data_IF_992697257488
#
_entry.id   IF_992697257488
#
_cell.length_a   1.000
_cell.length_b   1.000
_cell.length_c   1.000
_cell.angle_alpha   90.00
_cell.angle_beta   90.00
_cell.angle_gamma   90.00
#
_symmetry.space_group_name_H-M   'P 1'
#
loop_
_entity.id
_entity.type
_entity.pdbx_description
1 polymer ?
#
# COMPACT_ATOMS: atom_id res chain seq x y z
N UNK A 1 -19.87 5.07 -6.11
CA UNK A 1 -18.25 6.02 -6.45
C UNK A 1 -18.42 5.95 -7.59
N UNK A 2 -18.10 7.38 -8.12
CA UNK A 2 -17.92 7.11 -10.33
C UNK A 2 -16.81 6.18 -10.33
N UNK A 3 -17.37 5.14 -11.64
CA UNK A 3 -16.21 4.50 -12.06
C UNK A 3 -15.06 4.58 -12.66
N UNK A 4 -15.27 6.13 -13.63
CA UNK A 4 -13.89 6.32 -14.15
C UNK A 4 -13.14 6.99 -13.40
N UNK A 5 -13.23 7.51 -11.90
CA UNK A 5 -12.43 8.23 -11.11
C UNK A 5 -11.98 6.70 -10.18
N UNK A 6 -13.03 6.09 -9.77
CA UNK A 6 -11.99 4.68 -9.46
C UNK A 6 -10.98 4.43 -10.13
N UNK A 7 -11.04 4.35 -11.22
CA UNK A 7 -9.44 3.56 -12.21
C UNK A 7 -8.27 4.40 -11.94
N UNK A 8 -9.14 5.94 -12.11
CA UNK A 8 -8.16 7.03 -12.16
C UNK A 8 -7.30 6.85 -10.71
N UNK A 9 -7.69 6.66 -9.21
CA UNK A 9 -7.56 7.23 -8.29
C UNK A 9 -6.88 5.58 -8.13
N UNK A 10 -7.48 4.15 -8.81
CA UNK A 10 -6.59 2.91 -8.68
C UNK A 10 -5.13 3.40 -9.35
N UNK A 11 -5.44 3.95 -10.54
CA UNK A 11 -4.28 3.84 -11.49
C UNK A 11 -2.58 4.77 -10.41
N UNK A 12 -3.19 5.60 -9.87
CA UNK A 12 -1.96 5.79 -8.95
C UNK A 12 -1.77 5.78 -8.39
N UNK A 13 -2.68 5.15 -6.92
CA UNK A 13 -2.08 4.34 -6.06
C UNK A 13 -1.41 2.95 -6.31
N UNK A 14 -1.56 2.54 -7.48
CA UNK A 14 -0.72 1.23 -7.99
C UNK A 14 0.59 1.32 -8.47
N UNK A 15 0.87 2.79 -9.27
CA UNK A 15 1.87 3.33 -9.51
C UNK A 15 3.25 3.14 -7.78
N UNK A 16 2.54 3.41 -7.02
CA UNK A 16 2.90 3.88 -6.23
C UNK A 16 4.05 2.28 -5.44
N UNK A 17 2.94 0.87 -6.15
CA UNK A 17 3.39 -0.11 -5.84
C UNK A 17 4.32 -0.49 -6.89
N UNK A 18 4.49 -0.29 -8.13
CA UNK A 18 4.98 -0.66 -9.19
C UNK A 18 6.10 -0.79 -9.11
N UNK A 19 7.06 0.06 -8.54
CA UNK A 19 8.67 -0.17 -8.65
C UNK A 19 9.06 -1.13 -7.27
N UNK A 20 8.49 -1.87 -6.50
CA UNK A 20 8.46 -2.82 -5.71
C UNK A 20 8.07 -4.10 -5.82
N UNK A 21 7.66 -4.11 -7.51
CA UNK A 21 7.25 -5.30 -7.80
C UNK A 21 7.95 -6.56 -8.06
N UNK A 22 9.12 -6.03 -8.25
CA UNK A 22 10.90 -6.71 -8.87
C UNK A 22 11.26 -7.57 -7.83
N UNK A 23 11.28 -8.67 -7.65
CA UNK A 23 11.34 -9.19 -6.12
C UNK A 23 10.49 -9.96 -5.73
N UNK A 24 9.34 -9.37 -5.47
CA UNK A 24 7.67 -9.96 -4.72
C UNK A 24 7.22 -10.20 -5.58
N UNK A 25 5.86 -10.73 -5.16
CA UNK A 25 5.03 -12.09 -5.80
C UNK A 25 3.83 -10.79 -6.01
N UNK A 26 3.68 -11.00 -7.33
CA UNK A 26 2.80 -9.86 -7.92
C UNK A 26 1.25 -10.74 -7.89
N UNK A 27 0.39 -10.60 -7.84
CA UNK A 27 -1.18 -10.67 -8.12
C UNK A 27 -2.11 -9.82 -8.20
N UNK A 28 -2.56 -9.58 -9.65
CA UNK A 28 -3.32 -8.75 -10.11
C UNK A 28 -4.11 -8.90 -10.52
N UNK A 29 -5.10 -7.72 -11.02
CA UNK A 29 -7.10 -8.17 -11.58
C UNK A 29 -7.31 -6.95 -12.33
N UNK A 30 -7.95 -6.79 -12.94
CA UNK A 30 -8.84 -5.19 -13.31
C UNK A 30 -9.14 -4.42 -12.26
N UNK A 31 -9.35 -5.37 -11.24
CA UNK A 31 -9.78 -4.03 -9.71
C UNK A 31 -9.00 -4.05 -8.51
N UNK A 32 -7.36 -4.55 -8.50
CA UNK A 32 -6.72 -5.15 -7.68
C UNK A 32 -5.22 -5.03 -7.91
N UNK A 33 -4.49 -5.07 -7.26
CA UNK A 33 -2.65 -5.19 -7.10
C UNK A 33 -2.27 -5.27 -6.09
N UNK A 34 -1.54 -6.33 -5.66
CA UNK A 34 -1.09 -6.89 -4.47
C UNK A 34 0.12 -7.19 -4.46
N UNK A 35 0.97 -6.96 -3.58
CA UNK A 35 2.37 -7.82 -3.39
C UNK A 35 2.73 -8.15 -2.12
N UNK A 36 3.12 -9.71 -2.32
CA UNK A 36 3.69 -10.56 -0.55
C UNK A 36 5.13 -10.53 -0.94
N UNK A 37 5.76 -10.96 -0.16
CA UNK A 37 6.96 -10.95 0.18
C UNK A 37 6.84 -12.73 0.05
N UNK A 38 8.16 -13.00 -0.68
CA UNK A 38 8.62 -14.33 -0.49
C UNK A 38 8.73 -15.21 0.52
N UNK A 39 8.67 -14.67 1.57
CA UNK A 39 9.50 -15.03 3.05
C UNK A 39 7.77 -15.25 3.73
N UNK A 40 7.76 -16.69 4.06
CA UNK A 40 6.47 -16.72 4.64
C UNK A 40 6.17 -16.45 6.49
N UNK A 41 5.38 -15.90 7.21
CA UNK A 41 5.37 -15.83 8.45
C UNK A 41 5.12 -17.18 8.57
N UNK A 42 3.86 -18.03 8.34
CA UNK A 42 3.92 -19.73 8.83
C UNK A 42 4.01 -20.38 7.27
N UNK A 43 4.02 -21.75 7.09
CA UNK A 43 3.73 -22.47 6.27
C UNK A 43 2.43 -21.91 5.79
N UNK A 44 2.88 -21.73 4.04
CA UNK A 44 1.57 -21.26 3.00
C UNK A 44 0.85 -20.14 3.49
N UNK A 45 1.69 -18.88 4.16
CA UNK A 45 1.36 -17.76 4.54
C UNK A 45 2.17 -16.48 4.11
N UNK A 46 2.54 -16.31 3.14
CA UNK A 46 3.42 -15.41 2.70
C UNK A 46 3.56 -13.61 3.35
N UNK A 47 4.04 -13.18 4.02
CA UNK A 47 4.19 -11.85 4.70
C UNK A 47 3.72 -10.85 3.58
N UNK A 48 2.34 -10.26 3.95
CA UNK A 48 1.83 -9.36 3.01
C UNK A 48 2.67 -8.06 3.18
N UNK A 49 2.67 -6.84 1.74
CA UNK A 49 3.93 -6.05 1.49
C UNK A 49 2.77 -4.63 1.46
N UNK A 50 1.93 -4.39 0.47
CA UNK A 50 0.84 -3.87 0.07
C UNK A 50 0.07 -4.10 -1.03
N UNK A 51 -1.28 -3.08 -1.20
CA UNK A 51 -2.00 -3.45 -2.54
C UNK A 51 -2.72 -2.36 -2.62
N UNK A 52 -2.90 -1.90 -3.86
CA UNK A 52 -4.42 -1.18 -4.24
C UNK A 52 -5.26 -2.18 -4.39
N UNK A 53 -7.03 -1.62 -4.29
CA UNK A 53 -7.51 -2.38 -4.50
C UNK A 53 -9.33 -1.50 -4.76
N UNK A 54 -9.97 -1.95 -5.89
CA UNK A 54 -10.92 -0.85 -6.06
C UNK A 54 -12.26 -1.41 -5.27
N UNK A 55 -12.74 -0.73 -4.26
CA UNK A 55 -14.04 -0.98 -3.79
C UNK A 55 -15.14 -0.59 -3.65
N UNK A 56 -16.47 -0.94 -3.63
CA UNK A 56 -17.90 -0.11 -3.65
C UNK A 56 -17.77 1.09 -3.71
N UNK A 57 -17.20 1.89 -2.78
CA UNK A 57 -17.26 3.18 -2.25
C UNK A 57 -15.90 4.05 -2.56
N UNK A 58 -15.06 3.16 -2.05
CA UNK A 58 -13.42 3.99 -2.17
C UNK A 58 -12.71 3.21 -3.17
N UNK A 59 -11.67 3.81 -3.41
CA UNK A 59 -10.18 3.07 -3.17
C UNK A 59 -9.55 2.41 -2.48
N UNK A 60 -8.80 1.63 -1.85
CA UNK A 60 -7.91 1.31 -1.06
C UNK A 60 -6.51 1.21 -1.27
N UNK A 61 -5.64 1.34 -0.54
CA UNK A 61 -4.37 1.34 -0.47
C UNK A 61 -3.60 0.98 1.21
N UNK A 62 -2.70 -0.45 0.61
CA UNK A 62 -2.87 -0.97 2.09
C UNK A 62 -1.27 -1.53 2.71
N UNK A 63 -0.73 -1.14 3.03
CA UNK A 63 0.58 -1.12 3.40
C UNK A 63 0.69 -1.97 4.42
N UNK A 64 1.23 -3.11 4.70
CA UNK A 64 1.33 -3.67 6.23
C UNK A 64 2.66 -3.42 7.22
N UNK A 65 3.54 -2.88 6.36
CA UNK A 65 4.88 -2.55 7.04
C UNK A 65 4.55 -1.41 8.51
N UNK A 66 3.29 -0.96 7.89
CA UNK A 66 3.01 0.31 8.83
C UNK A 66 2.48 -0.08 9.81
N UNK A 67 1.38 -1.68 10.21
CA UNK A 67 0.92 -1.88 10.65
C UNK A 67 1.88 -2.71 11.80
N UNK A 68 2.97 -3.27 11.10
CA UNK A 68 4.18 -3.67 12.32
C UNK A 68 5.01 -3.06 12.98
N UNK A 69 5.33 -1.63 12.24
CA UNK A 69 6.12 -0.61 13.15
C UNK A 69 5.75 0.66 12.95
N UNK A 70 4.92 0.78 13.33
CA UNK A 70 3.78 2.51 13.62
C UNK A 70 4.31 3.42 13.58
N UNK A 71 6.19 3.20 14.53
CA UNK A 71 6.63 4.55 14.14
C UNK A 71 6.73 5.06 12.58
N UNK A 72 6.88 4.11 11.63
CA UNK A 72 6.75 4.75 10.38
C UNK A 72 5.88 5.95 10.20
N UNK A 73 4.38 5.96 11.05
CA UNK A 73 3.74 7.29 10.81
C UNK A 73 3.93 8.23 11.29
N UNK A 74 5.25 8.33 12.35
CA UNK A 74 5.09 9.45 12.67
C UNK A 74 5.53 11.10 12.05
N UNK A 75 4.83 11.58 11.87
CA UNK A 75 5.16 13.41 10.55
C UNK A 75 4.03 12.93 9.80
N UNK A 76 3.55 11.73 9.57
CA UNK A 76 2.05 11.86 8.71
C UNK A 76 1.50 13.28 9.05
N UNK A 77 0.85 13.73 7.93
CA UNK A 77 0.01 14.74 7.85
C UNK A 77 -1.52 14.26 8.15
N UNK A 78 -1.63 15.34 8.84
CA UNK A 78 -3.53 14.93 9.68
C UNK A 78 -4.47 14.14 8.37
N UNK A 79 -4.59 14.98 7.36
CA UNK A 79 -5.27 15.26 6.38
C UNK A 79 -4.90 13.16 5.41
N UNK A 80 -3.45 13.09 5.45
CA UNK A 80 -3.62 11.24 5.06
C UNK A 80 -4.35 10.20 6.59
N UNK A 81 -3.61 10.78 8.08
CA UNK A 81 -4.34 9.97 9.45
C UNK A 81 -6.02 10.16 8.88
N UNK A 82 -6.75 10.79 8.05
CA UNK A 82 -7.89 11.17 8.31
C UNK A 82 -8.33 10.28 7.15
N UNK A 83 -7.95 9.51 6.54
CA UNK A 83 -8.27 8.39 5.36
C UNK A 83 -7.88 7.18 5.29
N UNK A 84 -7.17 7.04 7.09
CA UNK A 84 -7.02 5.71 7.51
C UNK A 84 -8.08 5.28 8.11
N UNK A 85 -8.11 3.72 7.49
CA UNK A 85 -9.22 2.96 8.61
C UNK A 85 -8.64 1.38 8.55
N UNK A 86 -8.66 1.53 9.82
CA UNK A 86 -7.71 0.47 10.91
C UNK A 86 -6.03 0.76 11.21
N UNK A 87 -5.27 0.52 11.17
CA UNK A 87 -3.59 0.32 11.08
C UNK A 87 -2.84 0.42 10.05
N UNK A 88 -3.52 -0.68 8.63
CA UNK A 88 -2.49 -0.47 7.50
C UNK A 88 -3.18 -0.31 6.42
N UNK A 89 -4.74 0.75 6.18
CA UNK A 89 -5.52 0.60 5.31
C UNK A 89 -5.54 2.14 4.91
N UNK A 90 -5.68 2.84 3.79
CA UNK A 90 -5.94 3.79 3.41
C UNK A 90 -7.10 4.13 2.67
N UNK A 91 -8.40 4.86 3.00
CA UNK A 91 -9.76 5.01 1.54
C UNK A 91 -9.21 6.14 1.14
N UNK A 92 -9.35 5.91 -0.31
CA UNK A 92 -9.66 7.85 -0.87
C UNK A 92 -10.86 7.58 -2.01
N UNK A 93 -12.21 8.85 -1.96
CA UNK A 93 -12.57 9.06 -2.75
C UNK A 93 -12.19 9.70 -3.56
N UNK A 94 -11.43 10.74 -3.51
CA UNK A 94 -11.25 11.68 -5.03
C UNK A 94 -9.60 11.31 -5.19
N UNK A 95 -9.07 12.17 -6.11
CA UNK A 95 -7.64 11.85 -6.67
C UNK A 95 -6.88 13.25 -6.10
N UNK A 96 -6.62 12.80 -4.41
CA UNK A 96 -5.26 13.65 -3.43
C UNK A 96 -3.87 13.56 -4.43
N UNK A 97 -3.36 13.93 -5.26
CA UNK A 97 -2.28 14.32 -5.81
C UNK A 97 -1.10 14.17 -4.04
N UNK A 98 -1.42 15.28 -3.34
CA UNK A 98 -0.53 15.72 -2.33
C UNK A 98 -0.12 14.69 -1.00
N UNK A 99 -1.78 13.86 -0.91
CA UNK A 99 -1.49 12.83 0.05
C UNK A 99 -0.89 11.48 -0.82
N UNK A 100 -1.08 11.15 -2.18
CA UNK A 100 -0.42 10.37 -2.93
C UNK A 100 1.05 10.10 -2.77
N UNK A 101 1.43 11.46 -2.96
CA UNK A 101 3.14 11.94 -2.92
C UNK A 101 3.66 11.37 -1.22
N UNK A 102 2.68 11.66 -0.21
CA UNK A 102 3.17 11.31 1.11
C UNK A 102 2.94 9.90 1.26
N UNK A 103 2.09 8.89 0.50
CA UNK A 103 1.83 7.84 0.30
C UNK A 103 3.14 7.28 -0.08
N UNK A 104 3.94 7.67 -1.25
CA UNK A 104 4.70 7.24 -1.66
C UNK A 104 6.35 7.13 -1.00
N UNK A 105 6.42 8.68 -0.34
CA UNK A 105 7.33 8.39 0.90
C UNK A 105 7.01 7.68 2.45
N UNK A 106 5.92 7.34 2.54
CA UNK A 106 5.55 6.42 3.42
C UNK A 106 5.69 4.85 2.88
N UNK A 107 5.93 4.25 1.55
CA UNK A 107 5.12 3.22 1.28
C UNK A 107 7.04 2.85 0.94
N UNK A 108 8.00 3.89 0.42
CA UNK A 108 9.37 3.66 0.69
C UNK A 108 10.02 3.09 1.83
N UNK A 109 9.62 3.86 2.89
CA UNK A 109 9.79 3.79 4.68
C UNK A 109 9.44 2.43 4.99
N UNK A 110 8.33 1.87 4.37
CA UNK A 110 7.69 0.34 4.61
C UNK A 110 9.05 -0.36 3.88
N UNK A 111 9.26 -0.43 2.79
CA UNK A 111 9.65 -1.18 1.99
C UNK A 111 11.36 -1.11 2.89
N UNK A 112 11.72 -0.14 2.83
CA UNK A 112 13.20 0.04 4.08
C UNK A 112 13.26 -0.64 5.42
N UNK A 113 11.75 -0.70 5.92
CA UNK A 113 11.57 -1.62 6.90
C UNK A 113 11.75 -2.98 7.28
N UNK A 114 11.38 -3.27 6.03
CA UNK A 114 11.03 -4.36 5.59
C UNK A 114 12.35 -5.27 5.20
N UNK A 115 13.10 -4.44 4.39
CA UNK A 115 14.46 -5.05 4.37
C UNK A 115 15.73 -5.36 5.54
N UNK A 116 15.00 -4.06 6.61
CA UNK A 116 15.64 -4.70 7.59
C UNK A 116 15.66 -5.44 8.44
N UNK A 117 14.12 -5.55 8.34
CA UNK A 117 13.85 -6.54 9.26
C UNK A 117 14.06 -7.89 8.65
N UNK A 118 14.83 -8.37 7.17
CA UNK A 118 14.77 -9.61 7.01
C UNK A 118 13.31 -10.06 5.98
N UNK A 119 12.62 -9.35 5.72
CA UNK A 119 11.40 -9.95 4.93
C UNK A 119 11.63 -9.76 3.31
N UNK A 120 12.44 -8.73 3.22
CA UNK A 120 12.57 -8.58 1.28
C UNK A 120 14.51 -9.11 1.68
N UNK A 121 14.50 -9.62 0.67
CA UNK A 121 16.31 -9.51 0.36
C UNK A 121 16.57 -8.63 -0.65
N UNK A 122 17.34 -7.80 -0.12
CA UNK A 122 17.78 -6.47 -1.39
C UNK A 122 18.96 -6.69 -2.28
#
# INVERSE_FOLDING_TARGET
MDKDLAIEIFQELREILIPYAKGLDLKESDTGYSLNCKKEVKKGMPMFFGAASIGKNYVSFYLMPVYADPALLEGMSLELKKRMQGKSCFNFKTKDVALFKELKALTRKGYQSYVKSGWIEK
#
